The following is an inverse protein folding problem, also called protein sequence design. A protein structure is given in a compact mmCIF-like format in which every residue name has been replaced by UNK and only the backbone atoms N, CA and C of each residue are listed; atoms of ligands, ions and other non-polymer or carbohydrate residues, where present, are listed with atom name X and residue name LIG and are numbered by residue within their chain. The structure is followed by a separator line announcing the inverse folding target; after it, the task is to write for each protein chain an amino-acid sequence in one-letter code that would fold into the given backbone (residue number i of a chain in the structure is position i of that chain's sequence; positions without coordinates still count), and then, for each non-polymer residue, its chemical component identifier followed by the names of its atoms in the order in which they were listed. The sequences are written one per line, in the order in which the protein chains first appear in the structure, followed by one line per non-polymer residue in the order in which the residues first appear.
data_IF_714858186668
#
_entry.id   IF_714858186668
#
_cell.length_a   1.000
_cell.length_b   1.000
_cell.length_c   1.000
_cell.angle_alpha   90.00
_cell.angle_beta   90.00
_cell.angle_gamma   90.00
#
_symmetry.space_group_name_H-M   'P 1'
#
loop_
_entity.id
_entity.type
_entity.pdbx_description
1 polymer ?
#
# COMPACT_ATOMS: atom_id res chain seq x y z
N UNK A 1 -8.64 -28.95 -8.91
CA UNK A 1 -8.57 -29.64 -9.85
C UNK A 1 -7.31 -31.08 -8.99
N UNK A 2 -6.52 -30.38 -9.23
CA UNK A 2 -5.67 -31.10 -8.00
C UNK A 2 -5.95 -31.81 -7.06
N UNK A 3 -6.41 -31.11 -6.27
CA UNK A 3 -7.57 -32.02 -4.76
C UNK A 3 -8.17 -33.01 -5.20
N UNK A 4 -8.83 -32.71 -6.67
CA UNK A 4 -9.82 -33.79 -6.96
C UNK A 4 -9.47 -35.05 -7.46
N UNK A 5 -8.19 -34.73 -7.65
CA UNK A 5 -7.26 -36.51 -8.37
C UNK A 5 -6.61 -36.62 -6.91
N UNK A 6 -6.00 -36.07 -5.49
CA UNK A 6 -6.10 -36.43 -4.56
C UNK A 6 -6.82 -37.40 -3.78
N UNK A 7 -8.13 -36.81 -4.23
CA UNK A 7 -9.76 -37.09 -3.47
C UNK A 7 -10.04 -38.79 -4.49
N UNK A 8 -9.42 -38.92 -5.58
CA UNK A 8 -9.56 -39.99 -6.14
C UNK A 8 -10.81 -39.89 -7.53
N UNK A 9 -11.39 -38.44 -6.93
CA UNK A 9 -12.53 -38.03 -8.02
C UNK A 9 -12.47 -37.86 -9.45
N UNK A 10 -11.07 -37.93 -9.90
CA UNK A 10 -10.71 -37.67 -11.07
C UNK A 10 -9.21 -38.55 -11.41
N UNK A 11 -9.60 -39.00 -12.08
CA UNK A 11 -8.08 -39.69 -12.66
C UNK A 11 -7.03 -39.04 -13.01
N UNK A 12 -6.74 -37.87 -13.80
CA UNK A 12 -5.84 -36.93 -13.83
C UNK A 12 -6.15 -35.66 -14.08
N UNK A 13 -5.28 -34.77 -13.62
CA UNK A 13 -5.86 -33.30 -13.93
C UNK A 13 -5.71 -32.80 -15.68
N UNK A 14 -7.07 -32.89 -16.12
CA UNK A 14 -6.71 -32.39 -17.46
C UNK A 14 -6.32 -31.18 -17.99
N UNK A 15 -5.87 -29.90 -16.95
CA UNK A 15 -5.33 -29.28 -17.19
C UNK A 15 -3.69 -29.19 -17.49
N UNK A 16 -3.34 -30.04 -16.93
CA UNK A 16 -1.59 -30.52 -17.22
C UNK A 16 -1.63 -30.93 -18.86
N UNK A 17 -2.56 -31.17 -19.61
CA UNK A 17 -2.87 -31.45 -21.11
C UNK A 17 -3.15 -30.08 -22.02
N UNK A 18 -2.82 -28.74 -21.37
CA UNK A 18 -3.38 -27.61 -21.79
C UNK A 18 -2.30 -27.14 -21.75
N UNK A 19 -1.07 -26.66 -23.00
CA UNK A 19 -0.07 -26.16 -23.28
C UNK A 19 -0.42 -24.79 -23.28
N UNK A 20 -1.05 -23.86 -22.50
CA UNK A 20 -1.07 -22.25 -22.94
C UNK A 20 -0.26 -22.20 -21.43
N UNK A 21 0.52 -21.06 -22.24
CA UNK A 21 1.51 -20.11 -21.12
C UNK A 21 1.22 -19.22 -21.14
N UNK A 22 1.01 -18.87 -20.01
CA UNK A 22 0.31 -17.32 -19.53
C UNK A 22 1.32 -16.26 -20.28
N UNK A 23 1.06 -15.39 -21.53
CA UNK A 23 2.12 -14.79 -21.62
C UNK A 23 2.63 -13.59 -20.68
N UNK A 24 4.01 -13.76 -21.05
CA UNK A 24 5.20 -12.72 -19.94
C UNK A 24 4.62 -11.48 -20.13
N UNK A 25 3.81 -10.61 -19.50
CA UNK A 25 3.73 -9.00 -19.45
C UNK A 25 4.51 -8.86 -18.61
N UNK A 26 5.33 -7.95 -19.05
CA UNK A 26 6.08 -6.94 -17.96
C UNK A 26 5.12 -6.54 -17.75
N UNK A 27 5.39 -6.50 -16.27
CA UNK A 27 4.20 -5.90 -15.07
C UNK A 27 4.92 -4.71 -15.09
N UNK A 28 5.73 -4.09 -15.68
CA UNK A 28 6.75 -2.65 -15.21
C UNK A 28 5.63 -1.69 -15.18
N UNK A 29 5.67 -1.10 -14.13
CA UNK A 29 5.10 0.27 -13.47
C UNK A 29 5.03 1.36 -14.24
N UNK A 30 3.69 2.10 -14.58
CA UNK A 30 3.85 2.91 -15.67
C UNK A 30 4.18 3.97 -14.73
N UNK A 31 5.73 5.31 -14.46
CA UNK A 31 5.87 5.89 -14.16
C UNK A 31 4.53 6.96 -13.79
N UNK A 32 3.89 7.39 -15.16
CA UNK A 32 2.44 8.31 -15.39
C UNK A 32 1.87 8.00 -14.57
N UNK A 33 1.28 6.97 -13.65
CA UNK A 33 0.46 6.95 -12.76
C UNK A 33 1.05 7.55 -11.19
N UNK A 34 2.31 7.46 -10.98
CA UNK A 34 3.34 7.89 -9.70
C UNK A 34 3.05 9.33 -9.03
N UNK A 35 2.11 10.23 -8.40
CA UNK A 35 1.87 11.25 -8.12
C UNK A 35 3.23 11.13 -7.18
N UNK A 36 4.18 12.74 -7.26
CA UNK A 36 5.31 13.19 -6.72
C UNK A 36 4.69 13.68 -5.38
N UNK A 37 5.27 14.30 -4.49
CA UNK A 37 5.18 14.68 -3.50
C UNK A 37 4.47 15.77 -3.38
N UNK A 38 4.31 17.24 -4.49
CA UNK A 38 3.51 18.32 -4.05
C UNK A 38 2.02 17.79 -4.66
N UNK A 39 2.03 16.85 -5.83
CA UNK A 39 0.73 16.30 -6.17
C UNK A 39 0.26 15.44 -5.09
N UNK A 40 0.73 14.56 -4.37
CA UNK A 40 0.20 13.93 -3.92
C UNK A 40 -0.12 14.99 -2.04
N UNK A 41 0.17 15.79 -1.76
CA UNK A 41 -0.35 17.14 -0.60
C UNK A 41 -1.72 17.32 -1.77
N UNK A 42 -1.33 18.26 -2.54
CA UNK A 42 -2.85 18.45 -3.36
C UNK A 42 -3.38 17.59 -3.24
N UNK A 43 -3.47 16.33 -3.50
CA UNK A 43 -4.38 15.45 -3.52
C UNK A 43 -5.06 15.47 -2.22
N UNK A 44 -4.29 15.48 -1.20
CA UNK A 44 -5.05 15.08 0.18
C UNK A 44 -5.65 16.35 0.73
N UNK A 45 -5.28 17.41 0.48
CA UNK A 45 -5.59 18.33 0.42
C UNK A 45 -7.20 18.36 -0.24
N UNK A 46 -7.20 18.14 -1.12
CA UNK A 46 -8.35 17.89 -2.00
C UNK A 46 -9.37 16.89 -1.37
N UNK A 47 -8.64 15.40 -0.71
CA UNK A 47 -9.60 14.72 0.13
C UNK A 47 -10.13 15.78 1.23
N UNK A 48 -9.34 16.45 1.98
CA UNK A 48 -9.79 17.18 3.26
C UNK A 48 -10.91 18.29 3.03
N UNK A 49 -10.56 18.96 2.06
CA UNK A 49 -12.20 20.00 1.56
C UNK A 49 -13.21 19.06 1.05
N UNK A 50 -13.63 18.01 1.25
CA UNK A 50 -14.66 17.27 1.07
C UNK A 50 -15.19 17.25 2.66
N UNK A 51 -15.66 18.49 3.42
CA UNK A 51 -16.09 18.90 4.56
C UNK A 51 -15.78 17.63 5.49
N UNK A 52 -16.47 17.04 6.87
CA UNK A 52 -16.24 16.22 8.01
C UNK A 52 -16.15 14.84 7.76
N UNK A 53 -16.54 14.58 6.51
CA UNK A 53 -16.77 13.34 5.71
C UNK A 53 -15.01 12.77 5.07
N UNK A 54 -14.81 14.25 4.18
CA UNK A 54 -13.02 14.21 3.92
C UNK A 54 -12.08 14.06 4.41
N UNK A 55 -12.60 15.17 5.85
CA UNK A 55 -11.09 15.15 6.80
C UNK A 55 -10.78 14.03 7.50
N UNK A 56 -11.87 12.88 7.77
CA UNK A 56 -11.86 11.77 8.25
C UNK A 56 -11.09 10.78 7.60
N UNK A 57 -10.93 10.85 5.75
CA UNK A 57 -10.30 9.84 4.88
C UNK A 57 -9.43 10.51 4.48
N UNK A 58 -8.38 11.84 5.14
CA UNK A 58 -7.40 12.01 5.06
C UNK A 58 -5.97 11.07 5.40
N UNK A 59 -6.04 10.38 6.73
CA UNK A 59 -5.46 9.97 7.27
C UNK A 59 -5.51 8.32 6.63
N UNK A 60 -6.36 8.20 6.39
CA UNK A 60 -6.81 6.92 5.26
C UNK A 60 -6.05 6.92 3.67
N UNK A 61 -5.81 8.22 3.09
CA UNK A 61 -4.89 8.04 1.92
C UNK A 61 -3.50 8.44 2.39
N UNK A 62 -3.36 8.90 3.53
CA UNK A 62 -1.85 9.08 3.74
C UNK A 62 -1.08 7.49 4.36
N UNK A 63 -1.99 6.80 4.91
CA UNK A 63 -1.19 6.00 4.91
C UNK A 63 -0.70 4.79 4.14
N UNK A 64 -1.48 4.88 2.52
CA UNK A 64 -1.35 4.41 1.25
C UNK A 64 -0.11 4.85 0.90
N UNK A 65 -0.16 6.39 0.77
CA UNK A 65 1.19 7.29 0.46
C UNK A 65 2.26 7.17 1.04
N UNK A 66 2.64 7.52 2.38
CA UNK A 66 3.62 7.52 3.31
C UNK A 66 3.97 6.24 3.76
N UNK A 67 3.39 5.12 4.06
CA UNK A 67 3.11 3.91 4.65
C UNK A 67 3.33 2.63 3.36
N UNK A 68 2.85 2.95 2.06
CA UNK A 68 2.77 1.88 0.85
C UNK A 68 1.57 0.93 1.70
N UNK A 69 0.62 1.27 2.32
CA UNK A 69 -0.58 0.24 2.64
C UNK A 69 -1.24 -0.24 1.53
N UNK A 70 -1.57 -1.25 1.57
CA UNK A 70 -2.92 -1.52 0.68
C UNK A 70 -4.01 -0.97 1.24
N UNK A 71 -4.91 -0.90 0.41
CA UNK A 71 -6.35 -0.47 0.84
C UNK A 71 -6.69 -1.21 1.41
N UNK A 72 -6.79 -2.67 1.82
CA UNK A 72 -7.32 -3.19 2.57
C UNK A 72 -6.75 -3.42 3.46
N UNK A 73 -5.46 -3.02 3.89
CA UNK A 73 -4.47 -3.02 4.61
C UNK A 73 -5.24 -1.69 6.28
N UNK A 74 -5.27 -0.83 5.22
CA UNK A 74 -5.43 0.33 5.51
C UNK A 74 -6.94 0.23 6.28
N UNK A 75 -8.18 -0.63 5.38
CA UNK A 75 -9.34 -0.71 6.33
C UNK A 75 -8.97 -1.18 7.52
N UNK A 76 -8.29 -2.38 7.21
CA UNK A 76 -8.55 -3.16 8.85
C UNK A 76 -7.15 -2.74 9.47
N UNK A 77 -6.57 -1.51 9.44
CA UNK A 77 -5.96 -0.86 10.31
C UNK A 77 -6.60 -0.32 11.99
N UNK A 78 -5.66 -0.56 12.61
CA UNK A 78 -6.29 -0.48 14.20
C UNK A 78 -5.29 -0.18 14.81
N UNK A 79 -5.63 0.43 15.98
CA UNK A 79 -4.86 1.71 16.90
C UNK A 79 -3.71 0.43 17.38
N UNK A 80 -3.84 -0.36 17.70
CA UNK A 80 -3.07 -1.10 18.64
C UNK A 80 -1.46 -1.56 17.62
N UNK A 81 -2.01 -1.52 15.94
CA UNK A 81 -1.36 -1.80 15.16
C UNK A 81 0.17 -0.18 15.08
N UNK A 82 -0.39 0.75 15.88
CA UNK A 82 0.53 1.90 15.83
C UNK A 82 1.59 1.67 17.35
N UNK A 83 2.66 1.23 17.04
CA UNK A 83 3.58 0.60 18.13
C UNK A 83 4.59 1.72 18.49
N UNK A 84 4.54 3.09 17.93
CA UNK A 84 5.16 4.05 18.25
C UNK A 84 4.65 5.47 17.06
N UNK A 85 4.51 6.55 18.24
CA UNK A 85 3.62 7.89 17.36
C UNK A 85 4.21 9.22 17.88
N UNK A 86 5.56 9.28 17.91
CA UNK A 86 6.14 10.43 18.74
C UNK A 86 5.49 11.82 18.65
N UNK A 87 5.74 12.84 19.46
CA UNK A 87 5.80 14.32 19.08
C UNK A 87 6.04 14.64 17.61
N UNK A 88 7.67 14.23 17.64
CA UNK A 88 8.27 14.28 16.42
C UNK A 88 9.20 13.18 16.21
N UNK A 89 9.40 13.76 15.00
CA UNK A 89 10.33 12.29 14.11
C UNK A 89 9.64 10.77 13.68
N UNK A 90 10.00 9.88 13.46
CA UNK A 90 9.80 8.65 13.15
C UNK A 90 8.98 7.69 13.78
N UNK A 91 7.60 7.66 13.47
CA UNK A 91 6.64 6.36 14.43
C UNK A 91 7.27 4.55 13.59
N UNK A 92 6.82 3.95 14.36
CA UNK A 92 6.62 2.41 13.72
C UNK A 92 5.18 1.77 13.71
N UNK A 93 4.68 1.03 13.11
CA UNK A 93 3.50 0.71 13.06
C UNK A 93 3.79 -1.03 12.52
N UNK A 94 3.14 -2.38 13.06
CA UNK A 94 3.06 -3.30 13.21
C UNK A 94 2.11 -3.73 12.40
N UNK A 95 2.36 -4.42 11.09
CA UNK A 95 0.93 -5.09 10.62
C UNK A 95 1.10 -6.75 10.53
N UNK A 96 0.03 -7.57 11.35
CA UNK A 96 -0.25 -8.49 11.88
C UNK A 96 -0.96 -9.50 10.53
N UNK A 97 -2.30 -8.86 9.65
CA UNK A 97 -2.61 -8.99 8.86
C UNK A 97 -3.64 -8.25 7.43
N UNK A 98 -4.10 -8.88 6.98
CA UNK A 98 -5.05 -7.75 6.01
C UNK A 98 -6.54 -8.80 5.66
N UNK A 99 -7.74 -8.30 5.80
CA UNK A 99 -8.58 -8.68 5.50
C UNK A 99 -8.70 -8.27 3.59
N UNK A 100 -9.02 -9.60 2.76
CA UNK A 100 -8.70 -9.57 1.36
C UNK A 100 -10.03 -9.82 1.07
N UNK A 101 -10.76 -9.06 0.25
CA UNK A 101 -12.18 -9.35 -0.34
C UNK A 101 -11.75 -10.63 -1.02
N UNK A 102 -12.82 -11.57 -0.62
CA UNK A 102 -13.24 -13.31 -1.35
C UNK A 102 -14.43 -12.67 -1.75
N UNK A 103 -15.21 -12.72 -3.14
CA UNK A 103 -15.93 -12.55 -3.03
C UNK A 103 -17.32 -13.67 -2.11
N UNK A 104 -18.52 -13.34 -1.86
CA UNK A 104 -19.28 -14.09 -0.21
C UNK A 104 -19.09 -15.53 -1.22
N UNK A 105 -19.11 -15.81 -2.31
CA UNK A 105 -19.04 -16.96 -3.21
C UNK A 105 -18.02 -18.01 -2.65
N UNK A 106 -16.84 -17.24 -2.07
CA UNK A 106 -15.31 -17.69 -2.08
C UNK A 106 -15.16 -17.70 -0.33
N UNK A 107 -15.77 -17.35 0.21
CA UNK A 107 -15.38 -17.37 2.32
C UNK A 107 -15.88 -18.42 2.94
N UNK A 108 -14.93 -19.06 3.32
CA UNK A 108 -15.63 -20.23 4.29
C UNK A 108 -16.94 -19.79 5.01
N UNK A 109 -16.71 -18.81 5.88
CA UNK A 109 -17.83 -17.65 6.12
C UNK A 109 -19.18 -17.36 5.81
N UNK A 110 -19.32 -17.26 4.34
CA UNK A 110 -20.15 -16.47 4.09
C UNK A 110 -20.55 -14.92 3.96
N UNK A 111 -19.20 -14.59 4.64
CA UNK A 111 -19.28 -13.32 4.98
C UNK A 111 -18.62 -12.87 3.22
N UNK A 112 -19.27 -11.37 2.71
CA UNK A 112 -18.22 -10.88 1.79
C UNK A 112 -16.91 -10.37 1.92
N UNK A 113 -16.35 -10.75 3.50
CA UNK A 113 -14.96 -10.54 3.73
C UNK A 113 -14.45 -11.28 4.51
N UNK A 114 -13.12 -12.33 4.51
CA UNK A 114 -13.00 -13.42 5.36
C UNK A 114 -11.36 -12.85 6.01
N UNK A 115 -11.09 -13.32 7.02
CA UNK A 115 -10.14 -12.12 7.26
C UNK A 115 -9.05 -13.99 7.38
N UNK A 116 -8.45 -13.30 6.33
CA UNK A 116 -6.98 -14.28 5.43
C UNK A 116 -5.88 -13.92 6.11
N UNK A 117 -5.01 -14.68 5.94
CA UNK A 117 -3.11 -14.98 6.19
C UNK A 117 -3.30 -13.68 4.88
N UNK A 118 -1.95 -12.51 5.37
CA UNK A 118 -1.38 -12.05 4.31
C UNK A 118 -1.02 -13.04 3.04
N UNK A 119 -1.55 -12.62 1.97
CA UNK A 119 -1.26 -13.72 0.70
C UNK A 119 0.43 -13.41 0.58
N UNK A 120 0.63 -15.60 1.04
CA UNK A 120 2.23 -15.62 0.84
C UNK A 120 2.81 -15.91 2.31
N UNK A 121 1.98 -15.75 3.32
CA UNK A 121 2.77 -15.75 4.69
C UNK A 121 2.20 -16.78 5.13
N UNK A 122 3.12 -17.79 5.97
CA UNK A 122 2.91 -17.85 7.27
C UNK A 122 1.89 -17.79 8.33
N UNK A 123 0.92 -18.04 9.69
CA UNK A 123 -0.28 -17.21 10.23
C UNK A 123 1.18 -16.81 11.14
N UNK A 124 0.49 -15.42 11.17
CA UNK A 124 1.50 -14.80 12.51
C UNK A 124 2.33 -14.21 12.01
N UNK A 125 2.95 -13.83 10.87
CA UNK A 125 4.46 -13.56 10.53
C UNK A 125 3.52 -11.66 10.05
N UNK A 126 4.65 -10.87 11.14
CA UNK A 126 4.09 -9.48 10.77
C UNK A 126 5.15 -8.89 10.21
N UNK A 127 4.96 -7.63 10.04
CA UNK A 127 5.75 -7.00 9.31
C UNK A 127 6.22 -5.50 10.05
N UNK A 128 7.00 -4.92 10.29
CA UNK A 128 7.55 -3.39 11.09
C UNK A 128 8.03 -3.03 9.39
N UNK A 129 6.80 -1.23 10.06
CA UNK A 129 6.36 -0.66 8.48
C UNK A 129 6.56 0.96 9.39
N UNK A 130 7.59 1.67 8.60
CA UNK A 130 7.88 3.02 9.00
C UNK A 130 6.76 4.21 9.08
N UNK A 131 6.72 5.21 10.31
CA UNK A 131 5.64 5.96 10.06
C UNK A 131 6.57 7.38 9.62
N UNK A 132 6.43 7.74 8.56
CA UNK A 132 6.59 9.16 8.17
C UNK A 132 6.60 10.47 9.24
N UNK A 133 7.19 11.09 9.11
CA UNK A 133 7.14 12.20 10.09
C UNK A 133 5.68 12.86 10.47
N UNK A 134 5.15 12.94 8.51
CA UNK A 134 4.11 13.98 8.21
C UNK A 134 2.99 13.13 8.65
N UNK A 135 2.98 11.43 8.52
CA UNK A 135 2.33 10.56 8.33
C UNK A 135 2.11 10.76 10.23
N UNK A 136 3.08 11.01 11.02
CA UNK A 136 2.73 10.60 12.30
C UNK A 136 1.62 11.57 12.80
N UNK A 137 1.94 12.85 12.52
CA UNK A 137 0.91 13.94 12.36
C UNK A 137 -0.61 14.15 12.05
N UNK A 138 -0.39 13.65 10.92
CA UNK A 138 -1.62 13.20 10.38
C UNK A 138 -2.42 12.32 11.21
N UNK A 139 -2.18 10.73 11.44
CA UNK A 139 -2.35 9.78 12.69
C UNK A 139 -2.92 10.38 13.84
N UNK A 140 -2.06 11.19 14.58
CA UNK A 140 -2.01 11.87 15.79
C UNK A 140 -3.63 12.76 15.55
N UNK A 141 -3.65 13.34 14.72
CA UNK A 141 -4.79 14.63 14.83
C UNK A 141 -5.89 13.99 14.57
N UNK A 142 -5.72 12.95 13.57
CA UNK A 142 -7.06 11.76 13.37
C UNK A 142 -7.50 10.80 14.80
N UNK A 143 -6.91 10.72 15.23
CA UNK A 143 -6.93 9.80 16.96
C UNK A 143 -7.49 10.76 17.51
N UNK A 144 -7.04 11.69 17.71
CA UNK A 144 -7.80 12.99 18.67
C UNK A 144 -8.93 13.70 18.04
N UNK A 145 -9.21 14.01 16.55
CA UNK A 145 -10.39 14.44 16.06
C UNK A 145 -11.65 13.50 15.96
N UNK A 146 -11.16 12.28 16.13
CA UNK A 146 -12.51 11.11 15.83
C UNK A 146 -12.79 10.30 17.23
N UNK A 147 -11.76 10.82 18.28
CA UNK A 147 -12.01 9.76 19.19
C UNK A 147 -11.89 8.79 19.19
N UNK A 148 -10.33 8.08 18.07
CA UNK A 148 -10.49 6.44 17.73
C UNK A 148 -9.97 5.40 19.50
N UNK A 149 -10.81 5.04 19.83
CA UNK A 149 -10.61 3.98 21.01
C UNK A 149 -9.65 3.20 20.91
N UNK A 150 -9.12 2.73 22.14
CA UNK A 150 -8.17 1.53 21.92
C UNK A 150 -9.26 0.66 21.85
N UNK A 151 -8.74 -0.43 20.87
CA UNK A 151 -9.19 -1.96 20.03
C UNK A 151 -9.28 -1.35 19.15
N UNK A 152 -9.65 0.00 18.94
CA UNK A 152 -10.50 0.64 17.63
C UNK A 152 -9.90 0.31 16.12
N UNK A 153 -10.82 0.28 14.79
CA UNK A 153 -10.09 0.49 13.73
C UNK A 153 -9.85 1.87 13.68
N UNK A 154 -9.12 2.09 13.14
CA UNK A 154 -8.77 3.53 12.56
C UNK A 154 -9.11 4.37 12.09
N UNK A 155 -9.82 4.10 10.75
CA UNK A 155 -10.86 4.44 9.70
C UNK A 155 -11.90 3.63 9.54
N UNK A 156 -13.24 4.44 10.47
CA UNK A 156 -14.74 3.91 10.22
C UNK A 156 -15.23 5.09 9.74
N UNK A 157 -16.68 4.42 9.13
CA UNK A 157 -17.47 5.67 9.10
C UNK A 157 -18.31 6.20 10.40
N UNK A 158 -19.02 7.84 9.91
CA UNK A 158 -19.29 8.65 10.40
C UNK A 158 -20.36 7.82 11.76
N UNK A 159 -20.71 6.49 11.39
CA UNK A 159 -21.88 5.82 12.16
C UNK A 159 -20.88 4.45 12.89
N UNK A 160 -19.69 4.72 12.92
CA UNK A 160 -18.74 3.12 13.71
C UNK A 160 -18.44 2.09 12.50
N UNK A 161 -19.22 2.22 11.06
CA UNK A 161 -19.13 1.24 10.48
C UNK A 161 -18.29 1.18 9.97
N UNK A 162 -17.67 -0.02 9.19
CA UNK A 162 -16.15 0.15 8.25
C UNK A 162 -16.32 0.81 7.48
N UNK A 163 -15.23 1.43 6.67
CA UNK A 163 -14.82 2.06 5.31
C UNK A 163 -15.11 1.57 4.07
N UNK A 164 -16.21 1.91 3.39
CA UNK A 164 -16.07 0.60 2.18
C UNK A 164 -15.41 1.25 1.40
N UNK A 165 -15.69 0.45 0.04
CA UNK A 165 -15.15 0.75 -1.47
C UNK A 165 -15.73 2.17 -1.62
N UNK A 166 -16.86 2.22 -1.83
CA UNK A 166 -17.87 2.98 -2.88
C UNK A 166 -17.43 3.95 -1.66
N UNK A 167 -17.08 4.25 -0.44
CA UNK A 167 -16.96 5.50 -0.06
C UNK A 167 -15.52 6.01 -0.25
N UNK A 168 -14.45 5.56 -0.43
CA UNK A 168 -13.37 6.00 0.13
C UNK A 168 -12.87 6.29 -1.94
N UNK A 169 -13.54 5.47 -3.03
CA UNK A 169 -12.81 5.56 -3.86
C UNK A 169 -14.07 6.96 -4.99
N UNK A 170 -15.50 7.25 -4.30
CA UNK A 170 -15.94 8.30 -4.48
C UNK A 170 -15.25 9.67 -4.05
N UNK A 171 -15.10 9.61 -2.69
CA UNK A 171 -14.12 10.61 -2.12
C UNK A 171 -12.55 10.72 -2.83
N UNK A 172 -11.96 9.93 -3.88
CA UNK A 172 -11.06 9.56 -4.13
C UNK A 172 -11.13 10.63 -5.62
N UNK A 173 -11.97 9.92 -6.29
CA UNK A 173 -12.54 10.83 -7.86
C UNK A 173 -12.69 12.07 -7.31
N UNK A 174 -13.34 12.49 -6.76
CA UNK A 174 -13.25 14.02 -5.97
C UNK A 174 -12.47 14.26 -6.02
N UNK A 175 -11.73 14.38 -5.25
CA UNK A 175 -9.94 15.06 -4.85
C UNK A 175 -9.44 15.18 -5.84
N UNK A 176 -9.27 14.09 -6.63
CA UNK A 176 -8.50 14.36 -8.35
C UNK A 176 -9.22 15.45 -9.18
N UNK A 177 -10.69 15.10 -9.04
CA UNK A 177 -11.21 16.46 -9.82
C UNK A 177 -11.03 17.95 -9.50
N UNK A 178 -10.87 18.35 -8.28
CA UNK A 178 -10.48 19.26 -7.72
C UNK A 178 -8.96 19.87 -7.62
N UNK A 179 -7.92 18.90 -7.07
CA UNK A 179 -6.73 18.95 -6.73
C UNK A 179 -5.76 19.08 -8.28
N UNK A 180 -6.55 18.22 -8.96
CA UNK A 180 -5.10 17.94 -10.39
C UNK A 180 -5.64 19.17 -11.10
N UNK A 181 -4.70 19.77 -12.61
CA UNK A 181 -4.70 19.83 -13.28
C UNK A 181 -5.88 19.57 -14.33
N UNK A 182 -6.35 20.27 -15.43
CA UNK A 182 -7.01 19.32 -16.50
C UNK A 182 -6.03 17.99 -17.16
N UNK A 183 -4.94 18.76 -17.27
CA UNK A 183 -4.06 18.05 -17.90
C UNK A 183 -3.81 16.66 -17.17
N UNK A 184 -3.63 17.10 -15.85
CA UNK A 184 -3.18 15.76 -14.73
C UNK A 184 -3.92 15.05 -14.86
N UNK A 185 -5.39 15.26 -14.60
CA UNK A 185 -6.69 14.77 -14.24
C UNK A 185 -6.81 14.01 -15.70
N UNK A 186 -6.65 14.21 -16.78
CA UNK A 186 -6.71 13.14 -18.16
C UNK A 186 -6.06 12.07 -18.30
N UNK A 187 -4.34 12.32 -17.70
CA UNK A 187 -4.07 11.56 -17.66
C UNK A 187 -3.70 10.06 -16.29
N UNK A 188 -3.45 8.91 -16.32
CA UNK A 188 -3.40 7.70 -15.56
C UNK A 188 -2.97 8.40 -13.83
N UNK A 189 -2.16 9.56 -13.97
CA UNK A 189 -1.96 10.23 -12.78
C UNK A 189 -2.85 9.93 -11.63
N UNK A 190 -2.56 8.97 -10.21
CA UNK A 190 -2.90 8.81 -9.30
C UNK A 190 -4.33 8.36 -9.83
N UNK A 191 -4.85 7.77 -10.81
CA UNK A 191 -5.93 7.09 -11.05
C UNK A 191 -6.79 6.28 -9.89
N UNK A 192 -6.37 5.74 -9.18
CA UNK A 192 -6.65 4.86 -8.02
C UNK A 192 -5.93 5.07 -6.77
N UNK A 193 -6.56 4.75 -5.85
CA UNK A 193 -5.67 5.11 -4.10
C UNK A 193 -4.77 4.05 -4.41
N UNK A 194 -4.85 3.12 -4.83
CA UNK A 194 -3.34 2.17 -5.15
C UNK A 194 -2.16 2.73 -5.47
N UNK A 195 -2.26 3.84 -6.68
CA UNK A 195 -1.33 4.50 -7.20
C UNK A 195 -0.39 4.87 -6.15
N UNK A 196 -1.00 5.72 -4.84
CA UNK A 196 -0.21 6.02 -3.51
C UNK A 196 0.39 4.99 -3.00
N UNK A 197 0.16 4.00 -3.18
CA UNK A 197 1.06 2.89 -2.51
C UNK A 197 2.49 2.53 -4.22
N UNK A 198 1.86 2.89 -4.84
CA UNK A 198 3.15 2.93 -5.80
C UNK A 198 4.09 3.64 -5.95
N UNK A 199 3.78 5.28 -5.59
CA UNK A 199 4.05 6.17 -5.19
C UNK A 199 4.72 6.44 -4.28
N UNK A 200 4.73 5.61 -2.86
CA UNK A 200 5.71 5.26 -1.73
C UNK A 200 6.19 4.63 -2.35
N UNK A 201 6.43 3.58 -2.90
CA UNK A 201 7.56 2.55 -3.04
C UNK A 201 8.17 3.09 -3.97
N UNK A 202 8.03 3.71 -5.02
CA UNK A 202 8.75 3.88 -5.83
C UNK A 202 9.76 5.16 -4.99
N UNK A 203 9.10 6.28 -4.66
CA UNK A 203 9.70 7.30 -4.18
C UNK A 203 11.30 7.02 -3.35
N UNK A 204 10.60 5.25 -2.58
CA UNK A 204 11.71 5.05 -1.16
C UNK A 204 12.32 4.53 -2.31
N UNK A 205 12.47 3.93 -3.25
CA UNK A 205 13.22 3.23 -4.38
C UNK A 205 14.20 4.47 -5.11
N UNK A 206 13.57 5.46 -5.46
CA UNK A 206 14.02 6.17 -5.98
C UNK A 206 14.99 7.44 -5.07
N UNK A 207 14.98 7.52 -4.13
CA UNK A 207 15.74 8.02 -3.01
C UNK A 207 17.16 6.91 -2.81
N UNK A 208 16.82 5.59 -3.29
CA UNK A 208 18.10 4.59 -3.10
C UNK A 208 18.09 4.01 -2.12
N UNK A 209 16.74 3.88 -1.18
CA UNK A 209 16.48 2.87 -0.07
C UNK A 209 17.15 1.49 -0.76
N UNK A 210 17.70 0.45 0.00
CA UNK A 210 17.88 -0.87 -0.52
C UNK A 210 16.73 -1.81 -0.63
N UNK A 211 16.62 -2.20 -1.79
CA UNK A 211 15.16 -3.56 -2.66
C UNK A 211 14.47 -4.03 -1.55
N UNK A 212 15.67 -4.66 -0.72
CA UNK A 212 15.17 -5.95 0.61
C UNK A 212 14.63 -4.93 1.87
N UNK A 213 14.52 -4.10 1.78
CA UNK A 213 14.34 -2.85 2.74
C UNK A 213 12.83 -2.67 2.52
N UNK A 214 12.84 -1.75 1.28
CA UNK A 214 11.73 -1.36 0.53
C UNK A 214 10.53 -2.63 0.68
N UNK A 215 11.14 -3.98 0.02
CA UNK A 215 10.35 -4.90 0.44
C UNK A 215 9.28 -5.35 1.65
N UNK A 216 10.57 -5.45 2.39
CA UNK A 216 10.28 -5.56 3.83
C UNK A 216 8.95 -4.68 4.23
N UNK A 217 9.02 -3.42 3.67
CA UNK A 217 8.57 -2.37 4.71
C UNK A 217 7.48 -1.97 3.78
N UNK A 218 6.88 -2.46 2.71
CA UNK A 218 5.88 -2.50 1.88
C UNK A 218 4.84 -4.36 1.58
N UNK A 219 5.40 -5.57 2.64
CA UNK A 219 4.86 -6.32 2.53
C UNK A 219 5.41 -7.05 1.03
N UNK A 220 5.90 -7.04 -0.64
CA UNK A 220 6.35 -7.31 -1.24
C UNK A 220 7.74 -8.33 -0.85
N UNK A 221 7.48 -9.50 -2.38
CA UNK A 221 8.96 -10.53 -2.12
C UNK A 221 9.81 -9.51 -3.03
N UNK A 222 10.78 -9.37 -2.98
CA UNK A 222 12.30 -8.92 -3.93
C UNK A 222 12.45 -8.89 -4.89
N UNK A 223 11.73 -10.15 -5.75
CA UNK A 223 11.20 -10.50 -7.01
C UNK A 223 10.10 -9.96 -7.43
N UNK A 224 9.27 -9.55 -7.11
CA UNK A 224 7.94 -8.71 -7.54
C UNK A 224 8.48 -6.78 -7.35
N UNK A 225 9.14 -6.45 -6.92
CA UNK A 225 9.36 -5.29 -6.43
C UNK A 225 10.36 -5.21 -7.75
N UNK A 226 11.77 -5.91 -8.12
CA UNK A 226 12.43 -5.67 -9.13
C UNK A 226 11.73 -6.04 -10.39
N UNK A 227 10.80 -6.95 -10.92
CA UNK A 227 10.16 -7.00 -11.78
C UNK A 227 9.15 -5.76 -11.86
N UNK A 228 8.36 -5.23 -11.35
CA UNK A 228 7.43 -4.12 -11.11
C UNK A 228 7.76 -2.59 -11.06
N UNK A 229 9.21 -2.75 -10.21
CA UNK A 229 9.90 -0.88 -10.37
C UNK A 229 11.12 -1.17 -10.42
N UNK A 230 11.63 -2.08 -11.87
CA UNK A 230 12.84 -1.67 -12.49
C UNK A 230 12.84 -0.67 -12.54
N UNK A 231 12.45 0.45 -13.06
CA UNK A 231 12.32 1.89 -14.06
C UNK A 231 12.74 2.40 -12.79
N UNK A 232 12.10 2.46 -11.77
CA UNK A 232 12.68 3.22 -10.32
C UNK A 232 13.93 2.84 -9.91
N UNK A 233 14.81 2.08 -10.30
CA UNK A 233 16.63 1.55 -10.10
C UNK A 233 17.06 1.84 -10.87
N UNK A 234 16.95 1.86 -12.08
CA UNK A 234 17.56 2.37 -13.54
C UNK A 234 18.21 3.39 -13.65
N UNK A 235 18.01 4.47 -12.69
CA UNK A 235 17.71 6.12 -13.00
C UNK A 235 18.97 6.08 -11.63
N UNK A 236 19.52 5.24 -11.23
CA UNK A 236 20.36 5.19 -9.79
C UNK A 236 21.96 4.92 -9.94
N UNK A 237 22.24 5.14 -11.80
CA UNK A 237 23.60 4.14 -11.87
C UNK A 237 25.02 5.48 -11.31
N UNK A 238 24.56 7.18 -11.02
CA UNK A 238 25.83 7.43 -10.85
C UNK A 238 25.84 7.77 -9.10
N UNK A 239 24.67 7.61 -8.44
CA UNK A 239 24.10 7.38 -7.02
C UNK A 239 25.06 6.25 -6.47
N UNK A 240 25.21 4.87 -7.16
CA UNK A 240 25.40 3.70 -6.99
C UNK A 240 26.82 3.93 -7.00
N UNK A 241 27.45 4.58 -8.05
CA UNK A 241 29.15 4.91 -8.26
C UNK A 241 29.40 5.46 -7.45
N UNK A 242 28.68 6.40 -6.82
CA UNK A 242 28.82 7.40 -5.67
C UNK A 242 29.63 6.78 -4.42
N UNK A 243 28.35 5.78 -4.39
CA UNK A 243 28.11 4.98 -3.11
C UNK A 243 29.82 4.07 -2.92
N UNK A 244 29.58 3.05 -4.28
CA UNK A 244 30.88 2.49 -4.22
C UNK A 244 32.02 3.34 -3.76
N UNK A 245 32.63 4.31 -4.82
CA UNK A 245 33.73 4.86 -4.50
C UNK A 245 33.78 5.40 -3.42
N UNK A 246 32.78 5.90 -2.24
CA UNK A 246 32.53 6.04 -1.02
C UNK A 246 33.31 4.91 0.17
N UNK A 247 32.89 3.92 -0.42
CA UNK A 247 32.97 2.83 0.62
C UNK A 247 34.37 1.74 -0.45
N UNK A 248 34.88 2.37 -1.26
CA UNK A 248 36.25 1.62 -1.62
C UNK A 248 37.00 2.58 -1.60
N UNK A 249 37.01 3.58 -1.12
CA UNK A 249 38.01 5.22 -0.39
C UNK A 249 39.32 4.22 0.82
N UNK A 250 40.36 4.08 0.71
CA UNK A 250 41.26 4.10 1.77
C UNK A 250 40.86 4.64 2.92
N UNK A 251 40.80 4.29 4.47
CA UNK A 251 40.37 4.56 5.50
C UNK A 251 42.07 5.58 5.30
N UNK A 252 41.95 6.96 5.27
CA UNK A 252 42.97 7.48 6.01
C UNK A 252 43.42 6.91 7.31
N UNK A 253 45.23 6.79 7.33
CA UNK A 253 45.81 5.90 8.60
C UNK A 253 45.47 7.16 9.58
#
# INVERSE_FOLDING_TARGET
MEYACEQRLLPVNPLTLIKWTRPRVAQTLDLRVVANPDQARRLLDGVRSQGKRGERMVAFFAVLYYAALRPEEAVDLRREALVSLPDDGWGEMRLTHAEPRSGSRWTDSGKPRDRQPLKHRAPGETRSVPIHPELVTLLRHHIKEFNIPAGGRLFVGPRGGIMTDRTYLGAWRKAREKALTPREAASPLAETPYALRHAAVSTWLGAGVPPAQVAEWAGHSVAVLLRVYAKCVAGQEEDAKRRISEATRPKSP
#
